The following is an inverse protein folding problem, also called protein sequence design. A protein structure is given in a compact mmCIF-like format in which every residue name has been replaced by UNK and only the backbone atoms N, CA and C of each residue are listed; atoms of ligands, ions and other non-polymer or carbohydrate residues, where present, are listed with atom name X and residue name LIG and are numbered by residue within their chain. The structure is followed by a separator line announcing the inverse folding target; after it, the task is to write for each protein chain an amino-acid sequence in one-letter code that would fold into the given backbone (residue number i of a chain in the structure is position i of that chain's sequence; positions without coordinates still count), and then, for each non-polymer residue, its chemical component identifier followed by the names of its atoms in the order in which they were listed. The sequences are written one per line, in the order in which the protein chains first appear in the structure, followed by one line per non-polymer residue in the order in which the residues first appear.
data_IF_560702727568
#
_entry.id   IF_560702727568
#
_cell.length_a   1.000
_cell.length_b   1.000
_cell.length_c   1.000
_cell.angle_alpha   90.00
_cell.angle_beta   90.00
_cell.angle_gamma   90.00
#
_symmetry.space_group_name_H-M   'P 1'
#
loop_
_entity.id
_entity.type
_entity.pdbx_description
1 polymer ?
#
# COMPACT_ATOMS: atom_id res chain seq x y z
N UNK A 1 -9.21 -15.36 -13.62
CA UNK A 1 -8.10 -15.26 -12.64
C UNK A 1 -8.02 -16.20 -11.84
N UNK A 2 -8.67 -17.15 -11.93
CA UNK A 2 -8.56 -19.08 -11.17
C UNK A 2 -7.37 -19.41 -12.42
N UNK A 3 -6.36 -20.12 -11.35
CA UNK A 3 -5.27 -20.98 -12.20
C UNK A 3 -4.75 -19.73 -12.65
N UNK A 4 -4.54 -18.73 -12.76
CA UNK A 4 -3.59 -17.79 -12.70
C UNK A 4 -2.46 -18.10 -11.91
N UNK A 5 -0.64 -17.94 -12.88
CA UNK A 5 0.28 -17.99 -12.06
C UNK A 5 0.69 -16.77 -11.63
N UNK A 6 0.78 -16.44 -10.30
CA UNK A 6 0.89 -15.26 -9.99
C UNK A 6 3.05 -15.52 -9.18
N UNK A 7 3.77 -14.70 -9.66
CA UNK A 7 5.00 -14.71 -9.31
C UNK A 7 5.26 -14.41 -7.56
N UNK A 8 5.52 -14.59 -6.70
CA UNK A 8 5.32 -14.84 -4.96
C UNK A 8 6.86 -13.74 -4.88
N UNK A 9 7.40 -12.87 -4.53
CA UNK A 9 8.64 -12.10 -4.34
C UNK A 9 8.67 -12.73 -2.68
N UNK A 10 10.07 -13.13 -2.66
CA UNK A 10 10.20 -13.03 -1.15
C UNK A 10 10.12 -12.14 -0.17
N UNK A 11 9.73 -11.84 1.04
CA UNK A 11 9.79 -10.49 1.71
C UNK A 11 10.88 -9.69 1.56
N UNK A 12 11.26 -8.40 1.35
CA UNK A 12 12.23 -7.48 1.21
C UNK A 12 11.61 -6.03 2.28
N UNK A 13 12.65 -5.90 2.68
CA UNK A 13 13.20 -4.96 3.65
C UNK A 13 14.08 -3.77 2.71
N UNK A 14 13.49 -2.35 2.72
CA UNK A 14 13.58 -1.23 1.68
C UNK A 14 13.67 0.11 2.10
N UNK A 15 13.86 0.96 2.05
CA UNK A 15 14.27 2.49 2.22
C UNK A 15 12.24 2.66 1.65
N UNK A 16 11.78 3.66 1.96
CA UNK A 16 10.64 4.32 1.69
C UNK A 16 10.55 4.66 0.33
N UNK A 17 11.77 5.52 -0.45
CA UNK A 17 11.95 5.35 -1.88
C UNK A 17 11.82 3.67 -2.64
N UNK A 18 12.97 3.13 -2.51
CA UNK A 18 13.12 1.68 -2.93
C UNK A 18 11.98 1.33 -3.07
N UNK A 19 10.93 0.86 -1.82
CA UNK A 19 9.72 0.62 -2.19
C UNK A 19 8.84 0.78 -2.64
N UNK A 20 9.02 1.96 -2.94
CA UNK A 20 7.56 2.64 -3.79
C UNK A 20 8.32 2.50 -5.38
N UNK A 21 9.81 2.58 -5.94
CA UNK A 21 10.33 2.22 -7.27
C UNK A 21 9.74 1.18 -7.33
N UNK A 22 10.20 -0.18 -6.72
CA UNK A 22 9.82 -1.86 -7.02
C UNK A 22 8.13 -1.48 -7.42
N UNK A 23 7.52 -0.91 -6.46
CA UNK A 23 5.97 -1.05 -6.76
C UNK A 23 6.17 -0.52 -8.09
N UNK A 24 6.35 0.51 -8.80
CA UNK A 24 6.14 1.30 -10.21
C UNK A 24 7.11 0.22 -11.00
N UNK A 25 8.19 -0.35 -10.22
CA UNK A 25 8.99 -1.12 -11.61
C UNK A 25 8.24 -2.16 -12.32
N UNK A 26 7.60 -2.96 -11.08
CA UNK A 26 6.48 -4.24 -11.17
C UNK A 26 5.71 -3.61 -12.07
N UNK A 27 5.06 -2.57 -11.70
CA UNK A 27 3.58 -1.84 -12.45
C UNK A 27 3.94 -1.69 -14.04
N UNK A 28 4.96 -1.21 -14.38
CA UNK A 28 5.32 -0.45 -15.75
C UNK A 28 5.74 -2.29 -16.27
N UNK A 29 6.43 -2.86 -15.99
CA UNK A 29 6.74 -4.57 -16.63
C UNK A 29 5.81 -5.79 -16.59
N UNK A 30 4.54 -5.57 -15.58
CA UNK A 30 3.90 -6.15 -15.43
C UNK A 30 2.66 -6.07 -16.23
N UNK A 31 2.64 -4.60 -16.26
CA UNK A 31 1.61 -4.02 -17.21
C UNK A 31 1.81 -3.98 -19.05
N UNK A 32 2.86 -4.13 -19.40
CA UNK A 32 3.52 -4.10 -20.45
C UNK A 32 3.66 -5.80 -20.88
N UNK A 33 2.89 -6.66 -20.37
CA UNK A 33 3.24 -8.07 -20.62
C UNK A 33 4.58 -8.67 -20.74
N UNK A 34 5.73 -8.10 -20.02
CA UNK A 34 7.09 -8.58 -20.24
C UNK A 34 7.55 -8.96 -18.67
N UNK A 35 6.89 -8.70 -17.92
CA UNK A 35 7.03 -10.25 -16.49
C UNK A 35 5.64 -10.38 -15.69
N UNK A 36 5.57 -11.66 -15.50
CA UNK A 36 4.18 -12.09 -14.61
C UNK A 36 3.51 -11.42 -13.80
N UNK A 37 2.06 -11.48 -13.46
CA UNK A 37 1.35 -11.17 -12.45
C UNK A 37 2.43 -11.39 -10.88
N UNK A 38 2.49 -10.73 -10.20
CA UNK A 38 3.11 -10.55 -9.12
C UNK A 38 2.54 -10.05 -7.93
N UNK A 39 2.84 -10.91 -6.93
CA UNK A 39 2.53 -10.59 -5.16
C UNK A 39 3.99 -10.42 -4.50
N UNK A 40 4.27 -9.56 -3.84
CA UNK A 40 4.66 -9.41 -2.98
C UNK A 40 4.46 -8.62 -1.51
N UNK A 41 5.69 -9.31 -0.74
CA UNK A 41 5.22 -8.19 0.82
C UNK A 41 6.71 -8.01 1.24
N UNK A 42 6.47 -6.68 2.03
CA UNK A 42 7.38 -5.74 2.76
C UNK A 42 7.36 -5.17 3.64
N UNK A 43 8.72 -4.53 4.39
CA UNK A 43 8.67 -3.72 5.52
C UNK A 43 9.46 -2.01 5.19
N UNK A 44 9.76 -1.67 5.83
CA UNK A 44 10.00 -0.32 5.59
C UNK A 44 11.22 0.03 6.80
N UNK A 45 12.10 0.19 6.60
CA UNK A 45 13.35 1.02 7.07
C UNK A 45 13.90 1.76 6.32
N UNK A 46 13.94 3.03 6.53
CA UNK A 46 13.32 3.50 8.73
C UNK A 46 11.48 3.22 8.42
N UNK A 47 10.56 3.14 9.43
CA UNK A 47 9.56 3.76 9.34
C UNK A 47 9.49 4.74 8.05
N UNK A 48 7.99 4.63 7.97
CA UNK A 48 7.92 5.92 6.87
C UNK A 48 6.66 6.56 6.52
N UNK A 49 6.08 8.07 6.72
CA UNK A 49 5.23 8.57 6.38
C UNK A 49 5.08 8.25 4.92
N UNK A 50 4.11 7.92 4.24
CA UNK A 50 3.74 7.70 2.47
C UNK A 50 2.69 8.81 2.64
N UNK A 51 2.66 9.54 1.36
CA UNK A 51 1.57 10.42 1.19
C UNK A 51 1.24 10.37 -0.25
N UNK A 52 -0.03 10.50 -0.42
CA UNK A 52 -0.86 10.61 -1.61
C UNK A 52 -0.11 10.80 -2.54
N UNK A 53 -0.51 10.59 -3.98
CA UNK A 53 0.04 11.17 -5.01
C UNK A 53 -0.60 12.97 -5.21
N UNK A 54 -2.12 13.00 -5.07
CA UNK A 54 -2.51 14.04 -5.05
C UNK A 54 -2.33 15.06 -3.78
N UNK A 55 -2.08 14.53 -2.73
CA UNK A 55 -1.74 15.30 -1.42
C UNK A 55 -0.48 16.34 -1.43
N UNK A 56 -1.48 17.33 -1.22
CA UNK A 56 -0.67 18.83 -0.94
C UNK A 56 -0.03 18.56 0.83
N UNK A 57 1.20 18.74 0.31
CA UNK A 57 2.49 18.84 1.63
C UNK A 57 1.76 20.29 2.45
N UNK A 58 1.65 21.13 1.86
CA UNK A 58 2.09 22.74 1.96
C UNK A 58 1.77 23.17 3.43
N UNK A 59 2.93 22.78 4.16
CA UNK A 59 3.12 23.26 6.14
C UNK A 59 2.51 21.95 7.01
N UNK A 60 1.27 20.79 6.25
CA UNK A 60 1.05 19.98 7.62
C UNK A 60 1.59 19.02 7.61
N UNK A 61 2.90 18.54 6.71
CA UNK A 61 3.90 17.38 7.58
C UNK A 61 4.89 18.48 8.32
N UNK A 62 4.70 18.13 9.66
CA UNK A 62 5.99 18.40 10.54
C UNK A 62 7.55 17.59 10.52
N UNK A 63 8.17 18.01 9.60
CA UNK A 63 9.45 17.40 9.13
C UNK A 63 10.39 17.33 10.62
N UNK A 64 10.22 18.00 11.24
CA UNK A 64 11.52 18.41 12.35
C UNK A 64 10.48 17.22 13.00
N UNK A 65 9.37 16.43 13.16
CA UNK A 65 9.15 15.70 14.15
C UNK A 65 9.30 14.12 13.52
N UNK A 66 9.26 14.18 12.32
CA UNK A 66 9.59 12.48 11.02
C UNK A 66 11.16 12.42 11.80
N UNK A 67 12.08 13.75 11.48
CA UNK A 67 13.78 13.61 11.72
C UNK A 67 13.83 12.82 12.90
N UNK A 68 13.14 13.78 14.13
CA UNK A 68 13.61 13.15 15.30
C UNK A 68 12.84 12.00 15.67
N UNK A 69 11.94 11.29 14.94
CA UNK A 69 11.25 10.08 15.28
C UNK A 69 11.86 8.75 14.55
N UNK A 70 12.68 9.11 13.37
CA UNK A 70 13.83 8.25 12.40
C UNK A 70 12.57 8.01 11.33
N UNK A 71 11.89 8.89 10.98
CA UNK A 71 10.70 8.38 10.18
C UNK A 71 10.99 9.29 8.24
N UNK A 72 10.68 8.31 7.69
CA UNK A 72 11.51 8.44 6.31
C UNK A 72 10.07 9.34 5.92
N UNK A 73 9.71 10.17 4.49
CA UNK A 73 9.05 10.64 4.13
C UNK A 73 8.70 10.26 2.38
N UNK A 74 7.81 9.19 1.88
CA UNK A 74 7.75 9.19 0.51
C UNK A 74 6.21 9.95 0.28
N UNK A 75 6.08 9.89 -1.43
CA UNK A 75 4.77 10.08 -2.24
C UNK A 75 4.86 8.90 -2.68
N UNK A 76 3.51 8.44 -3.02
CA UNK A 76 3.39 6.77 -3.33
C UNK A 76 2.43 7.12 -4.62
N UNK A 77 2.78 6.37 -5.85
CA UNK A 77 2.38 6.83 -7.08
C UNK A 77 0.41 6.55 -6.77
N UNK A 78 0.19 5.75 -5.78
CA UNK A 78 -1.06 5.66 -5.67
C UNK A 78 -1.93 6.89 -4.97
N UNK A 79 -3.11 7.26 -4.89
CA UNK A 79 -3.80 8.10 -4.26
C UNK A 79 -4.03 8.17 -3.00
N UNK A 80 -5.40 8.86 -2.31
CA UNK A 80 -5.39 8.13 -0.81
C UNK A 80 -4.37 9.17 0.19
N UNK A 81 -5.01 8.70 1.47
CA UNK A 81 -4.71 9.94 2.47
C UNK A 81 -3.45 10.02 3.11
N UNK A 82 -2.55 10.44 3.95
CA UNK A 82 -1.41 9.92 4.28
C UNK A 82 -1.10 8.38 5.68
N UNK A 83 -0.49 7.67 5.31
CA UNK A 83 -0.26 6.62 6.26
C UNK A 83 0.92 6.13 6.99
N UNK A 84 1.37 6.10 8.03
CA UNK A 84 2.33 5.76 8.95
C UNK A 84 2.47 4.35 8.82
N UNK A 85 3.56 3.97 8.07
CA UNK A 85 4.03 2.37 8.04
C UNK A 85 4.92 2.68 8.74
N UNK A 86 5.21 0.96 9.84
CA UNK A 86 6.03 0.84 11.25
C UNK A 86 6.39 -0.87 11.13
N UNK A 87 5.70 -1.08 11.85
CA UNK A 87 5.30 -2.74 12.83
C UNK A 87 4.32 -3.18 12.29
N UNK A 88 4.74 -3.63 10.34
CA UNK A 88 3.24 -3.93 9.70
C UNK A 88 4.07 -4.66 8.39
N UNK A 89 3.21 -5.58 7.49
CA UNK A 89 2.72 -6.17 6.65
C UNK A 89 2.52 -5.59 5.87
N UNK A 90 3.08 -4.97 4.97
CA UNK A 90 2.69 -4.12 3.51
C UNK A 90 2.35 -5.15 2.57
N UNK A 91 1.59 -5.24 1.70
CA UNK A 91 1.88 -6.05 0.67
C UNK A 91 1.67 -5.42 -0.88
N UNK A 92 1.63 -5.80 -2.05
CA UNK A 92 1.26 -5.07 -3.38
C UNK A 92 1.30 -6.18 -3.74
N UNK A 93 0.30 -6.16 -4.76
CA UNK A 93 -0.63 -6.90 -6.42
C UNK A 93 -0.78 -6.57 -7.26
N UNK A 94 0.59 -7.08 -8.10
CA UNK A 94 0.39 -6.27 -9.43
C UNK A 94 -0.52 -7.07 -10.47
N UNK A 95 -1.35 -6.81 -11.56
CA UNK A 95 -1.49 -7.46 -12.42
C UNK A 95 -1.75 -6.75 -14.07
N UNK A 96 -0.93 -7.50 -14.53
CA UNK A 96 -1.85 -6.93 -16.52
C UNK A 96 -3.17 -7.01 -15.80
N UNK A 97 -4.14 -5.54 -17.00
CA UNK A 97 -5.31 -5.11 -16.91
C UNK A 97 -5.81 -6.49 -17.79
N UNK A 98 -4.90 -7.00 -18.89
CA UNK A 98 -5.68 -8.05 -19.48
C UNK A 98 -6.20 -9.35 -18.78
N UNK A 99 -5.77 -9.58 -17.13
CA UNK A 99 -6.17 -10.77 -16.89
C UNK A 99 -7.63 -10.56 -16.35
N UNK A 100 -8.77 -9.62 -16.72
CA UNK A 100 -10.01 -9.60 -16.55
C UNK A 100 -10.18 -8.81 -15.27
N UNK A 101 -9.72 -8.51 -14.76
CA UNK A 101 -10.23 -7.36 -13.49
C UNK A 101 -11.25 -6.49 -14.03
N UNK A 102 -12.58 -6.23 -13.36
CA UNK A 102 -13.17 -4.80 -14.07
C UNK A 102 -12.55 -3.58 -13.91
N UNK A 103 -13.16 -2.95 -15.01
CA UNK A 103 -12.11 -1.46 -15.15
C UNK A 103 -13.33 -0.44 -14.02
N UNK A 104 -14.04 -1.16 -13.27
CA UNK A 104 -14.31 -0.13 -11.80
C UNK A 104 -13.34 -0.18 -11.28
N UNK A 105 -12.94 0.61 -10.54
CA UNK A 105 -11.65 0.52 -9.21
C UNK A 105 -12.48 -0.32 -7.99
N UNK A 106 -13.82 0.43 -7.47
CA UNK A 106 -14.73 -0.53 -6.70
C UNK A 106 -14.67 -1.90 -6.98
N UNK A 107 -15.14 -2.01 -8.14
CA UNK A 107 -15.08 -3.74 -8.47
C UNK A 107 -14.15 -4.19 -8.19
N UNK A 108 -12.93 -3.88 -9.17
CA UNK A 108 -11.49 -4.67 -8.99
C UNK A 108 -11.21 -4.80 -7.46
N UNK A 109 -10.99 -4.00 -6.50
CA UNK A 109 -11.12 -4.12 -5.32
C UNK A 109 -11.62 -4.83 -4.38
N UNK A 110 -13.22 -4.52 -4.83
CA UNK A 110 -13.67 -5.51 -3.97
C UNK A 110 -13.70 -7.46 -4.34
N UNK A 111 -12.60 -7.40 -5.07
CA UNK A 111 -12.15 -8.39 -6.23
C UNK A 111 -10.91 -9.03 -4.97
N UNK A 112 -9.49 -7.58 -5.35
CA UNK A 112 -8.60 -8.28 -4.11
C UNK A 112 -8.76 -8.45 -2.65
N UNK A 113 -9.90 -7.60 -2.20
CA UNK A 113 -10.03 -7.54 -1.05
C UNK A 113 -10.60 -9.02 -0.43
N UNK A 114 -11.37 -9.70 -1.24
CA UNK A 114 -11.62 -11.12 -0.83
C UNK A 114 -10.05 -11.94 -0.29
N UNK A 115 -9.12 -12.06 -1.41
CA UNK A 115 -7.80 -12.72 -0.85
C UNK A 115 -7.47 -11.85 0.99
N UNK A 116 -6.97 -10.38 1.04
CA UNK A 116 -6.81 -9.94 2.04
C UNK A 116 -7.52 -10.52 3.36
N UNK A 117 -9.36 -10.78 3.02
CA UNK A 117 -10.55 -11.00 3.81
C UNK A 117 -10.19 -12.90 4.13
N UNK A 118 -9.99 -13.60 3.41
CA UNK A 118 -9.26 -14.77 3.54
C UNK A 118 -7.97 -15.24 4.44
N UNK A 119 -6.94 -14.16 4.40
CA UNK A 119 -5.80 -14.34 4.74
C UNK A 119 -6.08 -14.09 6.74
N UNK A 120 -7.17 -12.97 6.50
CA UNK A 120 -7.08 -12.50 8.20
C UNK A 120 -8.19 -13.62 8.62
N UNK A 121 -9.51 -14.66 7.57
CA UNK A 121 -10.02 -15.44 8.79
C UNK A 121 -9.10 -16.50 8.86
N UNK A 122 -7.83 -17.16 7.77
CA UNK A 122 -6.81 -17.92 8.21
C UNK A 122 -6.42 -17.46 9.85
N UNK A 123 -6.00 -16.29 9.80
CA UNK A 123 -5.68 -15.98 11.53
C UNK A 123 -6.40 -15.73 12.67
N UNK A 124 -7.40 -16.38 12.57
CA UNK A 124 -8.85 -16.34 13.49
C UNK A 124 -9.50 -14.87 13.08
N UNK A 125 -9.66 -13.96 12.46
CA UNK A 125 -9.99 -12.48 12.57
C UNK A 125 -11.04 -12.53 11.47
N UNK A 126 -12.43 -12.33 11.98
CA UNK A 126 -13.90 -12.18 11.14
C UNK A 126 -13.47 -11.17 10.71
N UNK A 127 -13.72 -10.74 9.41
CA UNK A 127 -13.13 -9.35 8.65
C UNK A 127 -14.03 -8.62 8.13
N UNK A 128 -14.51 -7.59 8.25
CA UNK A 128 -15.78 -6.93 8.11
C UNK A 128 -15.53 -5.85 7.12
N UNK A 129 -16.30 -6.02 6.02
CA UNK A 129 -16.02 -5.17 4.63
C UNK A 129 -16.57 -3.72 5.31
N UNK A 130 -15.77 -2.67 5.46
CA UNK A 130 -16.57 -0.97 5.55
C UNK A 130 -16.90 -0.57 4.08
N UNK A 131 -17.95 -0.47 4.11
CA UNK A 131 -18.83 0.42 2.83
C UNK A 131 -18.89 1.89 3.36
N UNK A 132 -18.33 2.79 2.73
CA UNK A 132 -18.63 4.48 3.15
C UNK A 132 -20.55 4.19 2.71
N UNK A 133 -20.68 5.01 4.20
CA UNK A 133 -22.44 5.30 4.22
C UNK A 133 -22.70 6.43 3.71
N UNK A 134 -21.79 7.04 2.96
CA UNK A 134 -21.80 8.94 2.61
C UNK A 134 -21.08 8.88 1.48
N UNK A 135 -21.07 9.93 0.70
CA UNK A 135 -20.36 10.55 -0.04
C UNK A 135 -19.55 11.35 1.12
N UNK A 136 -17.93 11.48 0.86
CA UNK A 136 -17.03 12.29 1.63
C UNK A 136 -17.64 13.95 1.21
N UNK A 137 -18.23 14.36 2.65
CA UNK A 137 -18.44 15.90 2.47
C UNK A 137 -17.50 16.87 1.87
N UNK A 138 -17.73 17.77 0.99
CA UNK A 138 -16.38 18.35 0.22
C UNK A 138 -15.93 19.33 1.25
N UNK A 139 -14.17 18.73 1.27
CA UNK A 139 -13.31 19.19 2.00
C UNK A 139 -13.48 20.79 2.10
N UNK A 140 -14.10 21.36 2.98
CA UNK A 140 -14.01 23.11 3.38
C UNK A 140 -12.34 23.28 3.71
N UNK A 141 -11.83 24.21 3.04
CA UNK A 141 -10.35 24.77 3.59
C UNK A 141 -10.48 25.09 4.67
N UNK A 142 -9.64 23.95 5.57
CA UNK A 142 -9.26 23.68 6.88
C UNK A 142 -9.38 22.31 7.45
N UNK A 143 -9.67 21.60 6.64
CA UNK A 143 -9.43 19.91 6.72
C UNK A 143 -8.16 19.53 6.69
N UNK A 144 -7.77 19.26 8.20
CA UNK A 144 -5.95 18.43 8.20
C UNK A 144 -5.82 17.21 6.84
N UNK A 145 -4.87 17.07 6.28
CA UNK A 145 -4.92 16.20 5.77
C UNK A 145 -4.09 15.00 6.05
N UNK A 146 -3.91 14.81 7.44
CA UNK A 146 -3.66 13.45 8.19
C UNK A 146 -5.06 12.71 8.35
N UNK A 147 -6.13 13.01 8.29
CA UNK A 147 -7.50 12.24 8.34
C UNK A 147 -6.82 10.32 8.13
N UNK A 148 -7.20 9.54 8.91
CA UNK A 148 -7.40 8.26 8.86
C UNK A 148 -9.32 7.92 8.73
N UNK A 149 -9.99 9.45 8.90
CA UNK A 149 -11.23 9.02 9.02
C UNK A 149 -12.24 8.81 8.02
N UNK A 150 -12.21 9.18 7.19
CA UNK A 150 -13.01 8.96 5.66
C UNK A 150 -12.66 7.44 5.03
N UNK A 151 -13.54 6.82 5.97
CA UNK A 151 -13.63 5.11 4.76
C UNK A 151 -13.00 5.54 3.16
N UNK A 152 -11.86 4.97 2.92
CA UNK A 152 -11.52 4.65 1.33
C UNK A 152 -12.74 2.96 0.92
N UNK A 153 -13.19 3.51 0.11
CA UNK A 153 -13.94 2.54 -0.57
C UNK A 153 -13.29 0.44 -0.24
N UNK A 154 -14.19 -0.08 0.92
CA UNK A 154 -13.87 -1.57 0.99
C UNK A 154 -12.50 -1.68 2.10
N UNK A 155 -12.28 -0.51 3.32
CA UNK A 155 -11.21 -1.15 3.97
C UNK A 155 -11.82 -2.45 4.82
N UNK A 156 -11.17 -3.10 5.16
CA UNK A 156 -11.63 -4.47 5.69
C UNK A 156 -11.47 -3.98 7.45
N UNK A 157 -12.04 -4.51 8.33
CA UNK A 157 -11.97 -3.97 9.47
C UNK A 157 -12.43 -5.39 10.44
N UNK A 158 -11.81 -5.28 11.40
CA UNK A 158 -12.01 -6.44 13.19
C UNK A 158 -12.36 -5.46 14.18
N UNK A 159 -13.74 -6.04 14.42
CA UNK A 159 -13.83 -5.63 15.57
C UNK A 159 -14.79 -3.92 15.52
N UNK A 160 -14.99 -3.51 14.91
CA UNK A 160 -15.35 -2.47 14.04
C UNK A 160 -14.27 -1.41 13.85
N UNK A 161 -12.94 -1.68 13.75
CA UNK A 161 -11.73 -0.96 13.58
C UNK A 161 -11.08 -1.24 12.34
N UNK A 162 -10.68 -0.32 11.97
CA UNK A 162 -10.14 -0.56 10.41
C UNK A 162 -8.88 -1.16 10.84
N UNK A 163 -8.42 -2.35 10.15
CA UNK A 163 -7.37 -3.31 9.94
C UNK A 163 -6.71 -3.33 9.03
N UNK A 164 -7.38 -3.29 7.71
CA UNK A 164 -6.53 -3.01 6.62
C UNK A 164 -6.57 -1.67 5.77
N UNK A 165 -5.92 -0.86 4.89
CA UNK A 165 -5.94 -0.10 4.01
C UNK A 165 -5.30 -0.31 3.09
N UNK A 166 -5.95 -0.09 1.91
CA UNK A 166 -5.48 -0.37 0.87
C UNK A 166 -5.23 0.80 -0.35
N UNK A 167 -4.81 1.26 -1.53
CA UNK A 167 -5.01 1.64 -2.92
C UNK A 167 -4.58 1.11 -3.24
N UNK A 168 -5.13 2.00 -5.03
CA UNK A 168 -4.98 1.53 -6.32
C UNK A 168 -4.85 1.92 -7.11
N UNK A 169 -3.87 1.77 -8.54
CA UNK A 169 -3.45 2.62 -9.19
C UNK A 169 -3.60 1.66 -10.96
N UNK A 170 -4.09 2.35 -11.84
CA UNK A 170 -4.13 1.82 -13.42
C UNK A 170 -3.54 2.79 -13.51
N UNK A 171 -2.21 1.82 -14.77
CA UNK A 171 -0.95 2.29 -15.57
C UNK A 171 -0.54 2.18 -15.99
N UNK A 172 -0.21 2.24 -17.37
CA UNK A 172 1.19 1.31 -18.00
C UNK A 172 0.37 0.36 -18.13
N UNK A 173 -0.94 0.22 -18.97
CA UNK A 173 -1.43 -1.65 -19.13
C UNK A 173 -1.45 -2.30 -18.00
N UNK A 174 -1.17 -2.13 -16.66
CA UNK A 174 -1.42 -2.68 -15.52
C UNK A 174 -2.25 -1.95 -14.03
N UNK A 175 -2.77 -3.00 -13.71
CA UNK A 175 -3.01 -2.86 -11.93
C UNK A 175 -2.17 -2.53 -10.53
N UNK A 176 -1.61 -1.78 -10.07
CA UNK A 176 -0.95 -2.22 -8.74
C UNK A 176 -2.28 -1.89 -7.43
N UNK A 177 -2.25 -3.01 -6.62
CA UNK A 177 -3.07 -2.29 -5.59
C UNK A 177 -2.17 -2.80 -4.30
N UNK A 178 -1.63 -1.71 -3.39
CA UNK A 178 -0.77 -1.75 -2.24
C UNK A 178 -1.65 -1.37 -1.00
N UNK A 179 -1.39 -2.01 0.12
CA UNK A 179 -1.98 -2.01 1.36
C UNK A 179 -1.00 -2.18 2.75
N UNK A 180 -1.29 -1.74 3.92
CA UNK A 180 -0.83 -2.22 5.19
C UNK A 180 -1.43 -2.64 5.75
N UNK A 181 -1.52 -3.92 6.63
CA UNK A 181 -1.76 -5.07 7.73
C UNK A 181 -1.04 -4.97 9.05
N UNK A 182 -1.40 -3.89 9.55
CA UNK A 182 -0.60 -3.62 10.77
C UNK A 182 -0.18 -4.69 12.02
N UNK A 183 0.99 -5.07 12.15
CA UNK A 183 1.20 -6.25 13.03
C UNK A 183 1.11 -5.28 14.70
N UNK A 184 1.62 -4.46 15.26
CA UNK A 184 1.49 -3.39 16.12
C UNK A 184 1.46 -1.81 15.65
N UNK A 185 0.48 -1.40 16.51
CA UNK A 185 0.23 -0.18 16.63
C UNK A 185 0.71 0.82 17.52
N UNK A 186 1.79 1.51 17.74
CA UNK A 186 2.84 2.44 18.68
C UNK A 186 1.53 4.05 18.75
N UNK A 187 0.67 3.85 19.09
CA UNK A 187 -0.39 4.88 19.65
C UNK A 187 0.23 6.29 20.34
N UNK A 188 1.48 6.11 21.40
CA UNK A 188 2.06 7.43 21.57
C UNK A 188 3.28 7.71 20.48
N UNK A 189 3.60 7.17 19.53
CA UNK A 189 4.36 7.59 18.18
C UNK A 189 3.44 8.47 17.46
N UNK A 190 2.25 7.43 16.98
CA UNK A 190 0.92 8.14 16.50
C UNK A 190 0.89 9.12 16.88
N UNK A 191 0.32 9.76 18.20
CA UNK A 191 0.33 10.48 18.54
C UNK A 191 1.05 11.75 18.89
N UNK A 192 2.47 11.65 18.78
CA UNK A 192 3.12 12.63 19.20
C UNK A 192 3.25 13.56 16.52
N UNK A 193 3.15 12.52 16.08
CA UNK A 193 2.88 12.69 14.57
C UNK A 193 1.71 13.37 14.41
N UNK A 194 0.49 12.89 14.55
CA UNK A 194 -1.05 13.78 14.24
C UNK A 194 -0.58 15.48 15.32
N UNK A 195 -1.06 16.35 14.38
CA UNK A 195 -1.46 17.45 15.47
C UNK A 195 -2.67 17.70 15.61
N UNK A 196 -3.16 18.22 16.81
CA UNK A 196 -4.25 18.28 17.21
C UNK A 196 -5.86 17.66 17.44
N UNK A 197 -6.50 18.16 17.13
CA UNK A 197 -7.79 17.52 16.75
C UNK A 197 -8.41 15.73 16.90
N UNK A 198 -7.42 15.62 16.25
CA UNK A 198 -7.52 13.76 15.60
C UNK A 198 -6.95 12.95 16.58
N UNK A 199 -7.52 12.92 17.79
CA UNK A 199 -7.10 11.63 18.72
C UNK A 199 -8.24 10.60 18.50
N UNK A 200 -9.25 11.25 17.51
CA UNK A 200 -10.01 10.27 17.58
C UNK A 200 -9.91 8.97 16.08
N UNK A 201 -8.53 9.05 15.55
CA UNK A 201 -8.04 8.46 14.10
C UNK A 201 -7.05 7.34 14.95
N UNK A 202 -6.79 7.49 16.57
CA UNK A 202 -6.29 6.34 16.74
C UNK A 202 -7.28 5.38 17.31
N UNK A 203 -8.61 6.00 17.75
CA UNK A 203 -9.69 4.79 18.19
C UNK A 203 -10.17 4.08 16.83
N UNK A 204 -10.41 4.75 15.32
CA UNK A 204 -11.13 4.28 14.26
C UNK A 204 -9.64 3.07 13.60
N UNK A 205 -9.05 2.69 14.09
CA UNK A 205 -7.42 1.43 13.78
C UNK A 205 -7.16 1.00 15.01
N UNK A 206 -6.94 -0.38 14.25
CA UNK A 206 -6.51 -1.57 15.15
C UNK A 206 -5.64 -2.46 14.85
N UNK A 207 -4.66 -2.95 15.46
CA UNK A 207 -3.62 -4.01 14.99
C UNK A 207 -4.15 -5.21 14.67
N UNK A 208 -3.18 -6.63 14.02
CA UNK A 208 -3.30 -7.77 14.28
C UNK A 208 -3.06 -8.33 16.04
N UNK A 209 -2.36 -7.35 16.37
CA UNK A 209 -2.04 -7.85 18.03
C UNK A 209 -3.00 -7.66 18.67
N UNK A 210 -3.73 -6.30 18.84
CA UNK A 210 -4.95 -5.80 19.35
C UNK A 210 -6.21 -6.95 19.40
N UNK A 211 -6.07 -7.37 17.57
CA UNK A 211 -7.52 -8.09 17.22
C UNK A 211 -7.21 -9.30 17.45
N UNK A 212 -6.61 -10.14 17.82
CA UNK A 212 -6.15 -11.21 18.50
C UNK A 212 -5.37 -11.66 19.81
N UNK A 213 -5.18 -10.89 20.38
CA UNK A 213 -4.69 -10.84 21.95
C UNK A 213 -3.26 -11.05 21.72
N UNK A 214 -2.57 -10.75 20.86
CA UNK A 214 -1.29 -11.88 20.77
C UNK A 214 0.14 -10.93 19.59
N UNK A 215 0.93 -10.98 20.06
CA UNK A 215 2.00 -10.63 18.96
C UNK A 215 1.61 -11.47 17.35
N UNK A 216 1.54 -11.21 16.57
CA UNK A 216 1.84 -11.80 15.11
C UNK A 216 3.22 -11.19 14.61
N UNK A 217 4.00 -12.25 14.11
CA UNK A 217 5.41 -11.84 13.61
C UNK A 217 4.73 -11.50 12.06
N UNK A 218 5.78 -10.74 11.13
CA UNK A 218 5.37 -10.77 10.13
C UNK A 218 5.49 -11.74 8.86
N UNK A 219 5.77 -12.77 9.35
CA UNK A 219 6.20 -14.46 8.38
C UNK A 219 5.27 -14.51 8.57
N UNK A 220 4.32 -14.60 9.28
CA UNK A 220 2.98 -15.29 10.06
C UNK A 220 2.10 -14.51 9.22
N UNK A 221 1.44 -13.41 9.39
CA UNK A 221 0.73 -12.05 8.70
C UNK A 221 1.24 -12.72 7.25
N UNK A 222 2.03 -12.35 6.68
CA UNK A 222 2.42 -12.76 5.31
C UNK A 222 1.97 -13.87 4.51
N UNK A 223 2.19 -14.81 5.33
CA UNK A 223 1.89 -16.48 4.98
C UNK A 223 0.24 -16.17 5.16
N UNK A 224 -0.14 -15.85 5.70
CA UNK A 224 -1.89 -16.18 6.16
C UNK A 224 -2.47 -15.13 4.60
N UNK A 225 -1.95 -13.58 4.53
CA UNK A 225 -2.45 -13.31 3.12
C UNK A 225 -1.96 -13.97 2.22
N UNK A 226 -0.57 -14.53 1.93
CA UNK A 226 -0.15 -15.21 0.95
C UNK A 226 -1.30 -16.54 0.53
N UNK A 227 -1.70 -16.96 1.40
CA UNK A 227 -2.43 -18.29 1.39
C UNK A 227 -3.84 -17.70 1.16
N UNK A 228 -4.08 -16.64 1.97
CA UNK A 228 -5.52 -15.81 0.94
C UNK A 228 -5.56 -15.54 -0.26
N UNK A 229 -5.01 -14.99 -0.27
CA UNK A 229 -4.53 -14.84 -1.79
C UNK A 229 -5.07 -16.24 -2.96
N UNK A 230 -4.27 -16.81 -2.38
CA UNK A 230 -4.28 -18.13 -2.80
C UNK A 230 -5.55 -19.07 -3.18
N UNK A 231 -6.28 -19.31 -2.05
CA UNK A 231 -7.46 -19.53 -1.62
C UNK A 231 -8.72 -18.81 -2.54
N UNK A 232 -8.85 -17.31 -2.14
CA UNK A 232 -9.81 -16.98 -3.09
C UNK A 232 -10.01 -16.48 -3.59
N UNK A 233 -8.85 -16.32 -4.49
CA UNK A 233 -8.59 -15.45 -6.39
C UNK A 233 -8.26 -16.94 -6.45
N UNK A 234 -8.16 -17.94 -6.49
CA UNK A 234 -7.49 -19.25 -7.31
C UNK A 234 -6.72 -19.41 -7.69
N UNK A 235 -5.50 -18.37 -7.29
CA UNK A 235 -3.99 -18.42 -7.71
C UNK A 235 -2.91 -19.34 -7.55
N UNK A 236 -2.00 -19.50 -8.74
CA UNK A 236 -0.79 -20.48 -8.16
C UNK A 236 0.21 -19.58 -8.15
N UNK A 237 0.55 -19.70 -6.51
CA UNK A 237 1.97 -18.64 -6.36
C UNK A 237 3.27 -19.82 -6.37
N UNK A 238 3.84 -19.04 -7.41
CA UNK A 238 5.17 -19.52 -7.88
C UNK A 238 6.54 -18.46 -7.46
N UNK A 239 7.24 -18.99 -6.47
CA UNK A 239 8.09 -18.49 -6.06
C UNK A 239 9.26 -17.64 -7.17
N UNK A 240 9.85 -16.68 -7.19
CA UNK A 240 10.66 -15.82 -8.02
C UNK A 240 11.16 -14.46 -7.37
N UNK A 241 11.74 -14.46 -8.09
CA UNK A 241 12.79 -12.82 -7.39
C UNK A 241 12.73 -11.61 -8.95
N UNK A 242 13.15 -10.20 -8.26
CA UNK A 242 12.82 -9.21 -9.34
C UNK A 242 13.81 -9.80 -9.92
N UNK A 243 13.46 -9.73 -11.67
CA UNK A 243 14.34 -9.35 -12.84
C UNK A 243 15.40 -8.49 -12.56
N UNK A 244 16.97 -8.80 -13.43
CA UNK A 244 17.59 -7.75 -13.42
C UNK A 244 16.89 -6.38 -14.30
N UNK A 245 15.87 -6.60 -15.61
CA UNK A 245 15.36 -5.64 -16.01
C UNK A 245 14.89 -4.56 -14.29
N UNK A 246 13.61 -5.01 -13.65
CA UNK A 246 13.24 -4.85 -12.93
C UNK A 246 13.89 -3.93 -11.44
N UNK A 247 14.86 -5.04 -11.46
CA UNK A 247 15.97 -4.34 -10.62
C UNK A 247 16.43 -2.45 -10.87
N UNK A 248 16.83 -3.06 -12.28
CA UNK A 248 17.34 -1.94 -12.73
C UNK A 248 16.49 -0.57 -12.81
N UNK A 249 14.94 -0.92 -13.13
CA UNK A 249 14.27 0.07 -13.20
C UNK A 249 13.57 0.58 -12.04
N UNK A 250 13.47 -0.06 -10.85
CA UNK A 250 13.85 0.45 -9.72
C UNK A 250 14.62 1.19 -9.13
N UNK A 251 15.86 1.12 -9.60
CA UNK A 251 16.91 1.89 -8.96
C UNK A 251 17.23 3.22 -10.12
N UNK A 252 17.13 3.21 -11.14
CA UNK A 252 16.35 4.42 -11.43
C UNK A 252 15.63 5.38 -11.34
N UNK A 253 14.16 4.72 -10.79
CA UNK A 253 13.19 5.18 -10.33
C UNK A 253 13.40 5.87 -8.87
N UNK A 254 14.20 5.06 -8.28
CA UNK A 254 14.62 5.17 -6.74
C UNK A 254 15.42 6.52 -7.01
N UNK A 255 16.40 6.88 -7.72
CA UNK A 255 16.98 8.34 -7.81
C UNK A 255 16.28 9.18 -8.62
N UNK A 256 15.71 8.89 -9.57
CA UNK A 256 15.42 9.98 -10.19
C UNK A 256 14.09 10.10 -9.70
N UNK A 257 13.22 9.35 -9.15
CA UNK A 257 11.99 10.11 -8.73
C UNK A 257 11.64 9.83 -7.45
N UNK A 258 11.55 8.96 -6.53
CA UNK A 258 11.07 8.14 -5.06
C UNK A 258 12.02 9.37 -4.22
N UNK A 259 13.36 9.21 -4.63
CA UNK A 259 14.07 9.96 -3.73
C UNK A 259 14.62 11.20 -4.20
N UNK A 260 14.05 12.06 -5.09
CA UNK A 260 13.40 13.88 -4.87
C UNK A 260 12.54 14.70 -4.72
N UNK A 261 12.23 15.78 -4.26
CA UNK A 261 12.32 16.47 -3.08
C UNK A 261 10.68 16.72 -3.90
N UNK A 262 11.50 17.42 -6.03
CA UNK A 262 10.44 17.56 -6.34
C UNK A 262 8.90 16.11 -6.99
N UNK A 263 9.37 15.30 -6.76
CA UNK A 263 7.97 14.35 -6.47
C UNK A 263 7.29 14.34 -5.49
N UNK A 264 8.26 13.94 -3.70
CA UNK A 264 8.05 13.74 -2.69
C UNK A 264 6.99 14.95 -2.17
N UNK A 265 7.56 16.38 -2.57
CA UNK A 265 7.20 17.62 -2.06
C UNK A 265 5.76 18.11 -2.87
N UNK A 266 6.19 17.97 -4.18
CA UNK A 266 5.33 18.73 -5.12
C UNK A 266 4.66 17.98 -5.83
N UNK A 267 4.76 16.36 -6.05
CA UNK A 267 4.21 15.84 -7.03
C UNK A 267 4.26 15.89 -8.42
N UNK A 268 5.75 16.86 -8.66
CA UNK A 268 6.22 16.77 -9.67
C UNK A 268 6.67 14.93 -10.87
N UNK A 269 6.39 15.03 -11.36
CA UNK A 269 6.53 13.68 -12.38
C UNK A 269 8.34 14.41 -13.25
N UNK A 270 9.01 13.66 -12.76
CA UNK A 270 9.78 13.84 -13.57
C UNK A 270 9.73 13.79 -15.10
N UNK A 271 10.45 14.34 -16.15
CA UNK A 271 10.16 14.27 -17.52
C UNK A 271 10.83 12.84 -17.90
N UNK A 272 9.96 11.61 -18.11
CA UNK A 272 9.54 10.88 -18.86
C UNK A 272 10.99 10.50 -20.18
N UNK A 273 11.63 9.71 -19.28
CA UNK A 273 12.87 9.17 -20.78
C UNK A 273 11.90 8.70 -21.13
N UNK A 274 10.64 8.56 -22.36
CA UNK A 274 10.38 7.83 -23.41
C UNK A 274 11.61 7.57 -23.93
N UNK A 275 12.16 6.85 -23.57
CA UNK A 275 13.23 6.00 -24.39
C UNK A 275 13.19 4.38 -24.81
N UNK A 276 13.18 3.62 -25.55
CA UNK A 276 12.99 3.23 -26.14
C UNK A 276 12.66 1.30 -26.43
N UNK A 277 11.55 1.51 -27.51
CA UNK A 277 10.26 0.28 -27.55
C UNK A 277 9.36 0.42 -28.64
N UNK A 278 9.26 1.17 -29.44
CA UNK A 278 8.87 1.01 -30.71
C UNK A 278 10.00 1.43 -32.21
N UNK A 279 10.02 0.83 -32.71
CA UNK A 279 11.16 0.17 -33.41
C UNK A 279 11.17 -0.58 -34.05
#
# INVERSE_FOLDING_TARGET
MEGLRVRLLPPMTGSPAWNMAVDEALLRTVGQGRARPTLRFYRWQPPALSVGRFQSLGGQVRLEILQAEGIGLVRRPTGGRAVLHGDEVTYAVILPEAVGLPRSVTAAYRILSRGLAEGLRLLGITPEFLQPTAKPASSGAGASSLCFEAPSWYELAAQGKKLVGSAQLRRFGGLLQHGSLPLRIDRAQVARLVAGTHQGVLQAATSLEEALGRPVPFEEGAAALQEGFARALGWRLEPGNLTGEEAQLARRLEVAKYATPAWTWDGMEPAEEEAAGHG
#
